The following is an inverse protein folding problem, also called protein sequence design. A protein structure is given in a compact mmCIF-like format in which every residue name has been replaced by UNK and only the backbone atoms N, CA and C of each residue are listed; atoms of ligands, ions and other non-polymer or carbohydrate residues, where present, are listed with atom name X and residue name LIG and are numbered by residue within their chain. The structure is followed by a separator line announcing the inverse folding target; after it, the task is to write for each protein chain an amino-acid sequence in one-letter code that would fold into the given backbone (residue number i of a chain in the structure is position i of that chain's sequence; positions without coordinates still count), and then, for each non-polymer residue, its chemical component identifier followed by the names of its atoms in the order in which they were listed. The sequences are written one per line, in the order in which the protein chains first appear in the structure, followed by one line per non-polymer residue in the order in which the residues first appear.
data_IF_840596897445
#
_entry.id   IF_840596897445
#
_cell.length_a   1.000
_cell.length_b   1.000
_cell.length_c   1.000
_cell.angle_alpha   90.00
_cell.angle_beta   90.00
_cell.angle_gamma   90.00
#
_symmetry.space_group_name_H-M   'P 1'
#
loop_
_entity.id
_entity.type
_entity.pdbx_description
1 polymer ?
#
# COMPACT_ATOMS: atom_id res chain seq x y z
N UNK A 1 2.53 6.33 -0.50
CA UNK A 1 1.28 5.39 0.66
C UNK A 1 2.24 3.76 0.54
N UNK A 2 2.12 2.69 1.97
CA UNK A 2 2.42 1.96 1.67
C UNK A 2 1.11 0.83 1.55
N UNK A 3 1.42 -0.19 0.51
CA UNK A 3 0.39 -1.24 0.36
C UNK A 3 0.94 -2.65 0.57
N UNK A 4 -0.51 -3.72 0.84
CA UNK A 4 -0.23 -4.56 1.03
C UNK A 4 -0.07 -5.12 -0.26
N UNK A 5 0.66 -6.24 -0.79
CA UNK A 5 0.37 -6.78 -2.23
C UNK A 5 -0.92 -7.68 -2.14
N UNK A 6 -1.58 -7.70 -3.95
CA UNK A 6 -2.80 -8.54 -3.75
C UNK A 6 -3.10 -10.08 -3.17
N UNK A 7 -1.65 -10.50 -3.31
CA UNK A 7 -1.63 -12.04 -3.02
C UNK A 7 -1.19 -11.96 -1.21
N UNK A 8 -1.16 -11.15 -0.71
CA UNK A 8 -0.80 -10.90 0.58
C UNK A 8 -1.86 -10.71 1.45
N UNK A 9 -2.33 -11.44 2.71
CA UNK A 9 -3.64 -11.52 3.45
C UNK A 9 -2.99 -10.90 4.68
N UNK A 10 -3.26 -10.19 5.47
CA UNK A 10 -2.93 -9.60 7.11
C UNK A 10 -4.22 -10.55 7.93
N UNK A 11 -3.80 -11.05 8.80
CA UNK A 11 -4.63 -11.61 10.29
C UNK A 11 -3.93 -11.18 11.01
N UNK A 12 -4.76 -10.29 11.79
CA UNK A 12 -4.57 -10.06 13.44
C UNK A 12 -4.94 -11.23 14.09
N UNK A 13 -3.50 -11.08 14.86
CA UNK A 13 -3.92 -12.06 16.50
C UNK A 13 -3.82 -11.14 18.33
N UNK A 14 -3.66 -11.74 18.70
CA UNK A 14 -3.71 -11.41 20.45
C UNK A 14 -1.83 -11.19 20.43
N UNK A 15 -1.27 -11.61 19.51
CA UNK A 15 0.58 -11.34 19.48
C UNK A 15 1.04 -10.34 18.78
N UNK A 16 0.23 -9.85 17.70
CA UNK A 16 0.61 -9.15 16.50
C UNK A 16 -0.27 -9.50 15.38
N UNK A 17 0.42 -9.43 14.60
CA UNK A 17 -0.57 -10.49 13.38
C UNK A 17 0.77 -11.17 12.23
N UNK A 18 -0.16 -12.03 11.30
CA UNK A 18 0.10 -13.01 10.77
C UNK A 18 0.02 -12.57 9.27
N UNK A 19 0.75 -12.35 8.15
CA UNK A 19 1.58 -11.71 6.79
C UNK A 19 0.87 -13.54 6.04
N UNK A 20 0.09 -13.70 5.45
CA UNK A 20 0.09 -14.80 4.48
C UNK A 20 0.22 -14.55 2.99
N UNK A 21 1.18 -15.03 2.85
CA UNK A 21 1.53 -15.07 0.93
C UNK A 21 0.14 -15.98 -0.22
N UNK A 22 -0.68 -16.15 -0.08
CA UNK A 22 -1.64 -16.75 -0.49
C UNK A 22 -1.30 -17.73 -1.65
N UNK A 23 -0.51 -17.07 -2.84
CA UNK A 23 -0.22 -18.22 -3.74
C UNK A 23 0.88 -19.28 -3.01
N UNK A 24 1.83 -19.30 -2.58
CA UNK A 24 2.85 -19.92 -1.85
C UNK A 24 2.61 -20.61 -0.55
N UNK A 25 1.89 -20.11 0.04
CA UNK A 25 1.39 -20.45 1.33
C UNK A 25 2.38 -20.22 2.67
N UNK A 26 3.59 -19.26 1.98
CA UNK A 26 4.16 -19.20 3.00
C UNK A 26 4.13 -17.75 3.79
N UNK A 27 4.00 -17.56 4.99
CA UNK A 27 3.60 -16.61 5.98
C UNK A 27 4.37 -16.12 6.96
N UNK A 28 4.63 -15.16 7.63
CA UNK A 28 5.49 -14.09 8.52
C UNK A 28 4.77 -13.62 9.55
N UNK A 29 4.97 -13.48 11.09
CA UNK A 29 4.82 -12.98 11.99
C UNK A 29 5.49 -11.62 11.89
N UNK A 30 4.63 -10.78 12.70
CA UNK A 30 4.60 -9.53 13.20
C UNK A 30 4.58 -9.93 14.44
N UNK A 31 5.34 -8.77 15.46
CA UNK A 31 5.15 -8.57 16.40
C UNK A 31 4.33 -8.11 17.07
N UNK A 32 4.06 -7.06 18.51
CA UNK A 32 2.85 -6.12 18.38
C UNK A 32 3.26 -5.07 17.69
N UNK A 33 4.47 -4.32 17.96
CA UNK A 33 5.07 -3.02 17.30
C UNK A 33 5.28 -3.07 16.08
N UNK A 34 5.37 -4.41 15.22
CA UNK A 34 5.61 -4.32 14.16
C UNK A 34 4.15 -4.70 13.36
N UNK A 35 3.04 -5.05 13.98
CA UNK A 35 1.82 -5.02 13.43
C UNK A 35 1.01 -3.28 13.83
N UNK A 36 1.77 -2.64 14.70
CA UNK A 36 0.98 -1.52 15.18
C UNK A 36 1.82 -0.59 13.75
N UNK A 37 3.17 -0.24 13.39
CA UNK A 37 3.46 0.21 12.31
C UNK A 37 3.02 -0.13 10.71
N UNK A 38 2.72 -1.37 10.48
CA UNK A 38 2.07 -1.88 9.53
C UNK A 38 0.71 -1.10 9.39
N UNK A 39 -0.45 -1.39 10.44
CA UNK A 39 -1.25 -0.71 10.56
C UNK A 39 -1.40 0.80 9.82
N UNK A 40 -1.01 1.82 11.12
CA UNK A 40 -0.49 3.10 10.65
C UNK A 40 -0.05 3.37 9.25
N UNK A 41 0.59 2.48 8.50
CA UNK A 41 0.89 3.15 7.32
C UNK A 41 -0.30 2.71 6.12
N UNK A 42 -1.12 1.08 6.30
CA UNK A 42 -1.78 0.80 5.63
C UNK A 42 -3.03 1.86 5.72
N UNK A 43 -3.30 2.79 7.27
CA UNK A 43 -4.38 3.60 7.25
C UNK A 43 -3.86 5.19 6.72
N UNK A 44 -2.90 5.00 5.89
CA UNK A 44 -2.35 6.05 4.85
C UNK A 44 -1.69 6.86 5.90
N UNK A 45 -1.44 6.67 6.69
CA UNK A 45 -0.19 7.06 7.87
C UNK A 45 1.23 6.89 6.91
N UNK A 46 2.47 8.16 7.32
CA UNK A 46 4.00 7.79 7.07
C UNK A 46 4.79 7.43 8.27
N UNK A 47 5.68 7.36 7.51
CA UNK A 47 7.06 7.07 8.08
C UNK A 47 7.56 7.09 9.81
N UNK A 48 6.86 9.19 9.59
CA UNK A 48 7.03 9.87 11.29
C UNK A 48 5.43 9.78 12.14
N UNK A 49 4.69 9.24 11.27
CA UNK A 49 3.02 9.09 12.36
C UNK A 49 3.39 7.62 12.85
N UNK A 50 3.87 6.76 12.05
CA UNK A 50 4.49 5.42 12.80
C UNK A 50 5.37 5.50 14.02
N UNK A 51 6.34 6.21 13.80
CA UNK A 51 7.26 6.63 14.77
C UNK A 51 6.63 7.22 16.03
N UNK A 52 5.85 7.95 15.82
CA UNK A 52 4.93 8.89 16.53
C UNK A 52 3.96 7.80 17.21
N UNK A 53 3.36 6.65 16.96
CA UNK A 53 2.22 5.77 17.70
C UNK A 53 3.22 4.88 18.16
N UNK A 54 4.33 4.29 18.04
CA UNK A 54 5.10 3.64 18.61
C UNK A 54 5.80 4.35 20.06
N UNK A 55 6.31 5.17 19.40
CA UNK A 55 7.08 5.74 20.83
C UNK A 55 5.86 6.11 22.21
N UNK A 56 4.68 6.07 21.62
CA UNK A 56 4.06 6.53 22.49
C UNK A 56 2.68 5.37 23.34
N UNK A 57 3.05 3.82 22.44
CA UNK A 57 3.15 2.42 23.03
C UNK A 57 3.79 1.82 23.64
N UNK A 58 5.06 2.39 23.16
CA UNK A 58 6.43 1.42 23.97
C UNK A 58 7.64 2.47 24.03
N UNK A 59 8.13 2.24 25.59
CA UNK A 59 9.15 3.31 25.61
C UNK A 59 10.08 2.87 25.11
N UNK A 60 10.55 3.82 23.84
CA UNK A 60 11.70 3.60 22.51
C UNK A 60 12.13 5.01 22.58
N UNK A 61 13.47 4.92 22.35
CA UNK A 61 14.26 6.46 22.00
C UNK A 61 13.71 6.97 20.36
N UNK A 62 13.42 7.98 19.90
CA UNK A 62 12.42 8.50 18.85
C UNK A 62 13.58 7.53 17.20
N UNK A 63 14.69 7.62 17.84
CA UNK A 63 15.91 7.68 16.81
C UNK A 63 15.88 5.94 16.46
N UNK A 64 15.68 5.14 17.91
CA UNK A 64 15.41 3.60 17.72
C UNK A 64 14.32 3.33 16.89
N UNK A 65 13.30 4.03 17.12
CA UNK A 65 11.98 3.60 16.83
C UNK A 65 11.76 4.10 15.47
N UNK A 66 12.59 5.20 14.73
CA UNK A 66 12.69 5.47 13.46
C UNK A 66 13.03 3.89 12.79
N UNK A 67 14.56 3.93 13.13
CA UNK A 67 15.28 2.94 12.50
C UNK A 67 14.67 1.21 12.40
N UNK A 68 14.26 1.28 13.72
CA UNK A 68 12.65 -0.01 13.16
C UNK A 68 11.58 -0.49 12.19
N UNK A 69 11.09 0.76 12.30
CA UNK A 69 10.39 1.19 10.89
C UNK A 69 10.87 0.97 9.69
N UNK A 70 11.62 1.93 9.87
CA UNK A 70 12.22 1.77 8.51
C UNK A 70 13.00 0.26 8.02
N UNK A 71 13.80 -0.41 9.21
CA UNK A 71 13.49 -1.90 9.08
C UNK A 71 12.89 -2.56 8.71
N UNK A 72 11.89 -2.30 8.97
CA UNK A 72 10.93 -3.24 9.25
C UNK A 72 10.11 -2.84 7.38
N UNK A 73 9.96 -2.07 7.28
CA UNK A 73 9.57 -1.75 5.88
C UNK A 73 10.29 -2.28 4.55
N UNK A 74 11.86 -2.39 5.07
CA UNK A 74 12.74 -2.62 4.07
C UNK A 74 12.76 -4.13 4.07
N UNK A 75 12.44 -5.37 5.04
CA UNK A 75 12.61 -6.53 5.26
C UNK A 75 11.06 -6.56 4.70
N UNK A 76 10.28 -6.17 4.66
CA UNK A 76 8.63 -6.60 4.17
C UNK A 76 8.81 -6.22 2.49
N UNK A 77 9.46 -5.46 2.34
CA UNK A 77 9.80 -4.85 0.78
C UNK A 77 10.37 -5.98 0.35
N UNK A 78 11.67 -6.34 0.90
CA UNK A 78 12.25 -7.54 0.62
C UNK A 78 12.35 -8.87 0.19
N UNK A 79 11.34 -9.42 1.27
CA UNK A 79 10.52 -10.60 0.94
C UNK A 79 9.08 -10.52 0.16
N UNK A 80 8.61 -8.90 -0.71
CA UNK A 80 7.70 -9.00 -1.42
C UNK A 80 6.37 -9.04 -0.79
N UNK A 81 6.07 -8.03 0.36
CA UNK A 81 5.22 -8.28 1.26
C UNK A 81 4.22 -7.04 0.96
N UNK A 82 5.04 -6.12 1.12
CA UNK A 82 4.31 -4.61 0.63
C UNK A 82 4.94 -4.42 -0.88
N UNK A 83 3.75 -3.24 -1.48
CA UNK A 83 4.31 -2.31 -2.74
C UNK A 83 4.53 -1.04 -2.01
N UNK A 84 5.87 -0.22 -2.55
CA UNK A 84 5.55 1.26 -2.33
C UNK A 84 4.12 1.68 -3.19
N UNK A 85 3.33 2.88 -2.92
CA UNK A 85 1.98 2.82 -3.85
C UNK A 85 3.52 3.86 -4.83
N UNK A 86 3.48 3.02 -6.12
CA UNK A 86 3.98 3.74 -7.32
C UNK A 86 2.41 4.29 -7.83
N UNK A 87 3.04 5.89 -7.46
CA UNK A 87 2.43 7.23 -8.42
C UNK A 87 2.31 6.44 -9.82
N UNK A 88 1.12 5.34 -9.99
CA UNK A 88 1.86 5.02 -11.14
C UNK A 88 0.41 3.70 -11.89
N UNK A 89 -0.43 4.20 -10.84
CA UNK A 89 -1.78 2.88 -11.20
C UNK A 89 -2.93 4.19 -11.83
N UNK A 90 -2.55 6.11 -11.73
CA UNK A 90 -3.56 6.56 -12.70
C UNK A 90 -2.67 7.26 -13.96
N UNK A 91 -3.33 6.22 -14.80
CA UNK A 91 -3.24 7.07 -16.50
C UNK A 91 -4.68 7.63 -16.26
N UNK A 92 -4.77 8.74 -16.93
CA UNK A 92 -6.13 9.67 -16.95
C UNK A 92 -6.31 9.77 -18.33
N UNK A 93 -5.88 8.55 -18.82
CA UNK A 93 -6.21 8.91 -20.43
C UNK A 93 -7.14 7.66 -21.46
N UNK A 94 -8.33 7.03 -20.93
CA UNK A 94 -9.08 6.49 -21.55
C UNK A 94 -10.66 7.43 -21.48
N UNK A 95 -10.40 8.58 -22.01
CA UNK A 95 -11.82 9.53 -22.28
C UNK A 95 -11.66 10.39 -23.63
N UNK A 96 -12.58 10.10 -24.68
CA UNK A 96 -12.08 11.30 -25.49
C UNK A 96 -11.88 10.41 -27.14
N UNK A 97 -12.18 9.53 -27.50
CA UNK A 97 -12.46 8.44 -28.59
C UNK A 97 -13.47 8.29 -29.37
N UNK A 98 -14.51 9.04 -29.61
CA UNK A 98 -15.83 9.39 -30.39
C UNK A 98 -15.89 10.37 -30.69
N UNK A 99 -15.63 10.65 -32.32
CA UNK A 99 -16.44 11.23 -33.12
C UNK A 99 -16.93 10.67 -33.92
N UNK A 100 -18.40 10.71 -33.73
CA UNK A 100 -19.69 10.39 -34.19
C UNK A 100 -20.02 12.18 -34.73
N UNK A 101 -19.82 11.83 -36.22
CA UNK A 101 -20.42 12.82 -36.86
C UNK A 101 -20.31 12.19 -38.58
N UNK A 102 -21.20 12.00 -38.98
CA UNK A 102 -21.57 11.67 -40.62
C UNK A 102 -23.19 11.33 -40.82
N UNK A 103 -23.56 12.41 -40.07
CA UNK A 103 -25.20 12.81 -40.49
C UNK A 103 -25.08 13.19 -41.85
N UNK A 104 -25.36 12.57 -43.13
CA UNK A 104 -25.50 13.62 -44.13
C UNK A 104 -26.23 14.40 -44.36
N UNK A 105 -25.89 15.81 -45.12
CA UNK A 105 -26.70 16.84 -46.28
C UNK A 105 -26.61 16.74 -47.60
N UNK A 106 -27.72 15.94 -48.14
CA UNK A 106 -28.00 16.20 -49.57
C UNK A 106 -28.10 17.46 -50.00
N UNK A 107 -27.17 18.28 -50.75
CA UNK A 107 -27.64 19.98 -51.32
C UNK A 107 -27.70 19.30 -53.28
N UNK A 108 -28.62 19.85 -53.63
CA UNK A 108 -28.95 20.26 -54.94
C UNK A 108 -27.41 20.72 -55.89
N UNK A 109 -28.13 19.77 -57.05
CA UNK A 109 -27.24 20.30 -58.19
C UNK A 109 -27.98 19.99 -59.64
N UNK A 110 -28.70 20.96 -59.75
CA UNK A 110 -29.22 21.22 -61.39
C UNK A 110 -29.13 19.95 -62.37
#
# INVERSE_FOLDING_TARGET
MVMLRSDVVRAPTEYGAVLLHTEDGRYWTLNPSGDLVLRVLLDGGDVAAAVRELCTTVEVDPQVARRDVEGLLAQLADVGLIEPESEARWSPEVEAGCPGNDAGRPEARR
#
